data_IF_943338009395
#
_entry.id   IF_943338009395
#
_cell.length_a   1.000
_cell.length_b   1.000
_cell.length_c   1.000
_cell.angle_alpha   90.00
_cell.angle_beta   90.00
_cell.angle_gamma   90.00
#
_symmetry.space_group_name_H-M   'P 1'
#
loop_
_entity.id
_entity.type
_entity.pdbx_description
1 polymer ?
#
# COMPACT_ATOMS: atom_id res chain seq x y z
N UNK A 1 4.77 -39.22 -1.63
CA UNK A 1 4.29 -38.06 -0.58
C UNK A 1 5.05 -37.02 -0.65
N UNK A 2 6.53 -37.21 -0.65
CA UNK A 2 7.77 -36.34 -0.30
C UNK A 2 7.99 -35.68 -1.24
N UNK A 3 7.88 -36.35 -2.81
CA UNK A 3 8.27 -35.66 -4.34
C UNK A 3 6.72 -34.58 -4.60
N UNK A 4 5.56 -35.18 -4.24
CA UNK A 4 4.73 -33.94 -4.12
C UNK A 4 4.87 -32.88 -3.39
N UNK A 5 5.25 -32.83 -2.46
CA UNK A 5 5.70 -31.96 -1.41
C UNK A 5 6.48 -30.50 -1.84
N UNK A 6 7.61 -31.27 -2.46
CA UNK A 6 8.75 -30.37 -3.26
C UNK A 6 8.12 -29.68 -4.40
N UNK A 7 7.75 -30.51 -5.16
CA UNK A 7 7.21 -30.29 -6.84
C UNK A 7 6.00 -28.87 -6.57
N UNK A 8 5.10 -29.67 -5.69
CA UNK A 8 4.37 -28.76 -5.48
C UNK A 8 4.83 -27.43 -4.98
N UNK A 9 5.74 -27.26 -3.48
CA UNK A 9 6.44 -25.36 -3.81
C UNK A 9 7.60 -25.08 -4.38
N UNK A 10 7.51 -26.36 -5.54
CA UNK A 10 8.18 -25.52 -6.03
C UNK A 10 7.99 -25.04 -7.84
N UNK A 11 6.84 -25.87 -7.76
CA UNK A 11 5.92 -24.98 -9.14
C UNK A 11 5.23 -23.61 -7.95
N UNK A 12 4.97 -23.73 -7.02
CA UNK A 12 4.62 -22.55 -6.33
C UNK A 12 5.67 -21.14 -6.66
N UNK A 13 6.66 -21.79 -6.22
CA UNK A 13 7.78 -20.31 -6.48
C UNK A 13 7.40 -19.97 -8.43
N UNK A 14 7.93 -20.59 -8.98
CA UNK A 14 7.53 -20.59 -10.44
C UNK A 14 6.46 -19.61 -10.70
N UNK A 15 5.07 -20.17 -10.20
CA UNK A 15 3.78 -19.43 -10.21
C UNK A 15 3.89 -18.00 -9.59
N UNK A 16 4.78 -18.11 -8.62
CA UNK A 16 4.93 -16.64 -7.64
C UNK A 16 5.73 -15.64 -8.67
N UNK A 17 6.69 -16.06 -8.81
CA UNK A 17 7.59 -14.89 -9.45
C UNK A 17 6.72 -14.69 -10.91
N UNK A 18 6.25 -15.53 -11.68
CA UNK A 18 5.65 -15.07 -12.62
C UNK A 18 4.25 -14.19 -12.56
N UNK A 19 3.65 -14.49 -11.05
CA UNK A 19 2.75 -13.37 -10.95
C UNK A 19 3.61 -12.27 -10.72
N UNK A 20 4.45 -12.14 -9.87
CA UNK A 20 5.56 -11.20 -9.21
C UNK A 20 5.74 -10.11 -10.39
N UNK A 21 6.21 -10.49 -11.80
CA UNK A 21 6.35 -10.05 -13.06
C UNK A 21 5.30 -9.47 -13.78
N UNK A 22 4.34 -10.81 -13.70
CA UNK A 22 2.83 -9.51 -14.59
C UNK A 22 2.63 -8.75 -13.65
N UNK A 23 2.65 -8.43 -12.36
CA UNK A 23 1.92 -7.45 -11.44
C UNK A 23 3.23 -6.45 -11.23
N UNK A 24 4.44 -6.19 -11.73
CA UNK A 24 5.23 -5.41 -11.69
C UNK A 24 4.87 -4.59 -13.11
N UNK A 25 4.14 -5.61 -14.28
CA UNK A 25 3.76 -4.86 -16.10
C UNK A 25 2.72 -4.47 -15.83
N UNK A 26 2.00 -4.59 -14.56
CA UNK A 26 1.00 -3.90 -14.49
C UNK A 26 -0.77 -4.31 -14.07
N UNK A 27 -0.24 -5.68 -14.68
CA UNK A 27 -1.71 -6.93 -14.23
C UNK A 27 -2.12 -6.88 -12.56
N UNK A 28 -3.26 -5.96 -12.73
CA UNK A 28 -3.71 -5.98 -10.85
C UNK A 28 -4.59 -7.46 -10.50
N UNK A 29 -4.60 -8.04 -11.53
CA UNK A 29 -5.52 -9.21 -11.39
C UNK A 29 -4.11 -10.48 -10.88
N UNK A 30 -2.89 -10.57 -11.38
CA UNK A 30 -1.64 -11.05 -10.54
C UNK A 30 -1.52 -10.32 -9.26
N UNK A 31 -1.69 -9.01 -9.01
CA UNK A 31 -1.29 -8.55 -7.68
C UNK A 31 -2.32 -8.66 -6.94
N UNK A 32 -3.48 -8.92 -7.04
CA UNK A 32 -4.52 -9.95 -6.71
C UNK A 32 -4.23 -10.83 -6.16
N UNK A 33 -4.12 -11.50 -6.80
CA UNK A 33 -3.77 -13.31 -6.89
C UNK A 33 -2.40 -13.33 -5.69
N UNK A 34 -1.38 -12.24 -5.55
CA UNK A 34 -0.06 -12.41 -5.00
C UNK A 34 -1.17 -11.94 -3.27
N UNK A 35 -1.87 -10.56 -3.22
CA UNK A 35 -2.34 -10.43 -2.00
C UNK A 35 -3.09 -11.34 -1.32
N UNK A 36 -4.03 -12.59 -2.12
CA UNK A 36 -5.17 -13.09 -1.49
C UNK A 36 -4.04 -14.34 -0.93
N UNK A 37 -3.23 -14.81 -1.37
CA UNK A 37 -1.94 -15.92 -0.68
C UNK A 37 -2.05 -15.76 0.55
N UNK A 38 -1.14 -14.55 1.18
CA UNK A 38 -0.30 -14.49 1.92
C UNK A 38 -0.55 -14.14 3.34
N UNK A 39 -2.52 -14.18 3.29
CA UNK A 39 -2.94 -14.13 4.56
C UNK A 39 -3.05 -12.22 5.06
N UNK A 40 -3.67 -11.75 5.51
CA UNK A 40 -3.62 -10.38 6.29
C UNK A 40 -3.02 -10.47 7.37
N UNK A 41 -1.83 -9.99 7.34
CA UNK A 41 -0.79 -9.67 8.56
C UNK A 41 0.38 -8.92 8.37
N UNK A 42 -0.54 -7.67 8.15
CA UNK A 42 0.00 -6.47 8.15
C UNK A 42 -0.50 -6.15 9.49
N UNK A 43 1.19 -5.94 10.48
CA UNK A 43 0.79 -5.39 12.31
C UNK A 43 0.34 -4.17 12.25
N UNK A 44 -0.06 -3.60 13.10
CA UNK A 44 -0.89 -2.28 13.53
C UNK A 44 0.36 -1.28 13.56
N UNK A 45 0.49 -0.91 12.39
CA UNK A 45 2.07 1.04 12.23
C UNK A 45 0.85 1.79 11.65
N UNK A 46 1.60 3.56 11.79
CA UNK A 46 1.00 4.11 11.39
C UNK A 46 0.94 3.87 9.62
N UNK A 47 -0.77 3.99 9.43
CA UNK A 47 -1.10 3.86 8.51
C UNK A 47 -2.78 4.35 7.74
N UNK A 48 -2.73 5.09 6.62
CA UNK A 48 -3.77 5.64 5.77
C UNK A 48 -4.70 4.80 5.68
N UNK A 49 -5.73 4.34 5.23
CA UNK A 49 -6.82 3.83 5.17
C UNK A 49 -7.93 4.08 4.14
N UNK A 50 -8.34 3.37 3.43
CA UNK A 50 -9.95 3.88 3.12
C UNK A 50 -10.72 3.97 4.09
N UNK A 51 -11.84 4.93 3.62
CA UNK A 51 -12.63 4.83 4.39
C UNK A 51 -14.27 4.41 4.20
N UNK A 52 -14.04 4.21 2.90
CA UNK A 52 -15.03 3.51 2.63
C UNK A 52 -14.69 3.27 0.92
N UNK A 53 -15.28 1.90 0.61
CA UNK A 53 -15.20 1.57 -0.82
C UNK A 53 -14.84 2.21 -1.66
N UNK A 54 -13.76 2.64 -2.25
CA UNK A 54 -13.81 3.36 -3.22
C UNK A 54 -14.62 2.58 -4.89
N UNK A 55 -15.32 3.71 -5.30
CA UNK A 55 -16.00 3.97 -6.51
C UNK A 55 -15.45 2.84 -7.78
N UNK A 56 -14.03 3.26 -7.66
CA UNK A 56 -12.88 2.70 -8.67
C UNK A 56 -11.57 2.15 -7.66
N UNK A 57 -10.89 1.63 -7.74
CA UNK A 57 -9.81 1.77 -7.50
C UNK A 57 -9.06 2.19 -8.90
N UNK A 58 -8.20 3.91 -8.76
CA UNK A 58 -8.07 4.01 -9.33
C UNK A 58 -6.28 3.87 -9.85
N UNK A 59 -6.34 3.76 -11.01
CA UNK A 59 -4.67 3.31 -11.53
C UNK A 59 -3.55 4.62 -11.43
N UNK A 60 -3.48 4.81 -10.21
CA UNK A 60 -2.18 5.79 -9.80
C UNK A 60 -0.94 5.55 -10.99
N UNK A 61 -0.63 6.43 -11.53
CA UNK A 61 0.48 6.63 -12.83
C UNK A 61 1.94 6.86 -11.96
N UNK A 62 2.01 6.02 -10.67
CA UNK A 62 3.23 6.59 -9.22
C UNK A 62 4.41 5.41 -10.01
N UNK A 63 5.41 6.21 -10.02
CA UNK A 63 6.72 5.41 -10.15
C UNK A 63 6.70 4.16 -8.97
N UNK A 64 6.39 2.89 -9.23
CA UNK A 64 6.59 2.25 -8.11
C UNK A 64 8.09 1.68 -8.05
N UNK A 65 8.58 1.61 -6.84
CA UNK A 65 9.87 0.94 -6.55
C UNK A 65 10.06 -0.27 -6.29
N UNK A 66 9.61 -0.99 -5.93
CA UNK A 66 9.18 -2.40 -5.78
C UNK A 66 7.98 -2.91 -5.31
N UNK A 67 7.72 -4.14 -5.91
CA UNK A 67 6.26 -5.17 -5.66
C UNK A 67 7.24 -6.31 -5.21
N UNK A 68 6.83 -6.17 -3.76
CA UNK A 68 7.29 -7.31 -3.01
C UNK A 68 6.55 -8.98 -3.27
N UNK A 69 6.75 -9.95 -3.31
CA UNK A 69 6.13 -11.17 -3.87
C UNK A 69 4.86 -12.19 -2.74
N UNK A 70 4.49 -10.48 -1.35
CA UNK A 70 3.33 -10.43 -0.69
C UNK A 70 2.14 -9.69 -1.93
N UNK A 71 2.74 -9.08 -2.89
CA UNK A 71 2.03 -8.67 -2.83
C UNK A 71 1.84 -6.86 -2.68
N UNK A 72 2.64 -6.58 -1.89
CA UNK A 72 2.94 -4.84 -1.37
C UNK A 72 3.73 -4.21 -2.62
N UNK A 73 2.84 -3.11 -2.46
CA UNK A 73 3.84 -1.85 -3.03
C UNK A 73 4.59 -1.30 -2.84
N UNK A 74 5.88 -1.09 -2.85
CA UNK A 74 6.74 -0.36 -1.96
C UNK A 74 6.77 1.28 -3.04
N UNK A 75 6.33 2.22 -2.55
CA UNK A 75 7.01 3.47 -2.77
C UNK A 75 8.09 4.29 -1.93
N UNK A 76 8.83 4.11 -2.78
CA UNK A 76 10.12 5.20 -2.31
C UNK A 76 9.86 6.85 -2.87
N UNK A 77 9.88 7.75 -2.14
CA UNK A 77 9.85 8.89 -1.83
C UNK A 77 11.32 9.68 -1.12
N UNK A 78 11.59 10.90 -1.67
CA UNK A 78 13.05 11.51 -0.90
C UNK A 78 12.82 11.31 0.69
N UNK A 79 12.04 11.10 1.34
CA UNK A 79 11.57 11.31 2.50
C UNK A 79 10.82 10.29 3.09
N UNK A 80 10.31 9.25 2.34
CA UNK A 80 9.43 8.51 3.50
C UNK A 80 9.66 7.01 2.30
N UNK A 81 9.18 6.19 2.68
CA UNK A 81 8.85 4.44 1.88
C UNK A 81 6.89 4.11 2.56
N UNK A 82 6.82 4.37 1.31
CA UNK A 82 5.20 3.90 1.83
C UNK A 82 4.74 2.86 1.51
N UNK A 83 4.13 1.67 2.23
CA UNK A 83 3.91 0.29 2.05
C UNK A 83 2.40 0.06 1.67
N UNK A 84 2.01 -0.43 0.42
CA UNK A 84 0.36 -0.76 -0.43
C UNK A 84 0.17 -2.04 -0.11
N UNK A 85 -0.53 -2.62 1.06
CA UNK A 85 -0.79 -3.86 0.63
C UNK A 85 -2.19 -4.07 0.39
N UNK A 86 -2.81 -3.25 -0.53
CA UNK A 86 -3.84 -3.11 -1.17
C UNK A 86 -5.17 -2.39 -0.50
N UNK A 87 -4.83 -2.57 0.56
CA UNK A 87 -5.90 -1.53 1.72
C UNK A 87 -5.59 -0.36 2.16
N UNK A 88 -4.38 -0.69 2.60
CA UNK A 88 -3.90 0.28 3.81
C UNK A 88 -2.67 0.55 3.17
N UNK A 89 -2.25 1.98 3.13
CA UNK A 89 -0.65 2.63 3.14
C UNK A 89 -0.04 2.96 4.37
N UNK A 90 0.80 2.36 4.69
CA UNK A 90 1.98 2.10 6.18
C UNK A 90 2.93 2.82 5.70
N UNK A 91 2.80 4.60 6.34
CA UNK A 91 4.12 5.07 6.15
C UNK A 91 5.52 4.36 7.28
N UNK A 92 6.39 4.69 6.95
CA UNK A 92 7.52 4.10 7.46
C UNK A 92 7.43 5.07 9.08
N UNK A 93 8.08 4.75 9.86
CA UNK A 93 8.42 5.23 11.06
C UNK A 93 9.75 5.94 10.77
N UNK A 94 9.49 7.56 11.12
CA UNK A 94 10.08 8.57 11.41
C UNK A 94 10.24 9.55 9.50
N UNK A 95 9.17 8.80 9.07
CA UNK A 95 8.82 10.03 8.06
C UNK A 95 8.39 11.38 8.35
N UNK A 96 9.55 12.32 7.96
CA UNK A 96 8.68 13.17 7.94
C UNK A 96 7.68 14.13 7.25
N UNK A 97 6.95 15.19 7.21
CA UNK A 97 5.99 16.19 7.47
C UNK A 97 5.81 15.69 5.40
N UNK A 98 6.76 15.78 5.01
CA UNK A 98 7.27 15.65 3.43
C UNK A 98 6.82 14.39 2.87
N UNK A 99 7.39 13.47 3.39
CA UNK A 99 7.31 11.91 3.65
C UNK A 99 5.64 11.74 3.44
N UNK A 100 4.99 12.33 4.34
CA UNK A 100 3.27 12.11 4.99
C UNK A 100 2.72 12.88 3.47
N UNK A 101 2.95 14.16 3.13
CA UNK A 101 2.80 14.92 2.17
C UNK A 101 2.37 13.80 0.40
N UNK A 102 3.59 13.08 0.56
CA UNK A 102 3.57 12.33 -0.67
C UNK A 102 2.98 10.92 -0.29
N UNK A 103 2.83 10.27 0.86
CA UNK A 103 2.16 9.65 0.78
C UNK A 103 0.15 9.92 1.02
N UNK A 104 0.07 11.04 2.02
CA UNK A 104 -1.16 11.62 1.09
C UNK A 104 -2.07 11.69 -0.20
N UNK A 105 -0.90 11.90 -1.04
CA UNK A 105 -0.99 12.38 -2.70
C UNK A 105 -0.93 10.93 -2.70
N UNK A 106 -0.63 9.72 -2.96
CA UNK A 106 -0.88 8.52 -3.55
C UNK A 106 -2.17 8.00 -2.53
N UNK A 107 -2.28 8.07 -1.31
CA UNK A 107 -3.27 7.37 -0.73
C UNK A 107 -5.04 8.59 -2.01
N UNK A 108 -5.03 9.81 -2.04
CA UNK A 108 -5.79 10.19 -2.92
C UNK A 108 -6.03 10.26 -4.52
N UNK A 109 -4.49 9.91 -4.55
CA UNK A 109 -4.86 9.48 -5.85
C UNK A 109 -5.18 7.57 -6.13
N UNK A 110 -4.73 6.94 -5.43
CA UNK A 110 -5.50 5.65 -5.10
C UNK A 110 -6.74 4.97 -4.86
N UNK A 111 -7.27 6.07 -3.44
CA UNK A 111 -8.36 5.74 -2.98
C UNK A 111 -9.45 6.67 -3.03
N UNK A 112 -9.25 7.76 -3.62
CA UNK A 112 -9.82 9.43 -3.85
C UNK A 112 -9.83 10.01 -2.51
N UNK A 113 -11.05 10.80 -2.18
CA UNK A 113 -10.80 12.28 -1.55
C UNK A 113 -11.41 11.48 0.48
N UNK A 114 -11.99 10.52 0.29
CA UNK A 114 -12.38 10.17 1.70
C UNK A 114 -11.53 8.83 2.33
N UNK A 115 -10.65 9.51 3.38
CA UNK A 115 -8.93 8.56 4.09
C UNK A 115 -9.90 8.50 5.45
N UNK A 116 -9.35 7.23 5.91
CA UNK A 116 -8.88 6.92 7.39
C UNK A 116 -7.89 7.06 7.78
N UNK A 117 -7.24 7.51 9.29
CA UNK A 117 -6.48 7.35 9.57
C UNK A 117 -6.37 6.43 10.60
N UNK A 118 -5.16 5.56 10.91
CA UNK A 118 -4.65 5.28 11.65
C UNK A 118 -3.25 5.13 12.27
N UNK A 119 -3.15 5.00 13.58
CA UNK A 119 -1.25 5.08 14.11
C UNK A 119 -1.32 5.77 15.69
N UNK A 120 -0.61 6.27 15.98
CA UNK A 120 0.15 7.05 17.40
C UNK A 120 -0.43 8.48 16.93
N UNK A 121 -0.93 9.10 18.16
CA UNK A 121 -1.66 10.60 18.00
C UNK A 121 -0.51 11.33 17.42
N UNK A 122 0.90 11.21 17.58
CA UNK A 122 2.35 12.04 16.99
C UNK A 122 1.55 11.65 15.38
N UNK A 123 1.64 10.86 14.90
CA UNK A 123 1.37 10.37 13.72
C UNK A 123 0.36 11.37 13.07
N UNK A 124 -1.05 10.84 13.65
CA UNK A 124 -2.19 11.58 13.03
C UNK A 124 -2.00 12.91 13.38
N UNK A 125 -1.38 13.67 14.44
CA UNK A 125 -1.13 15.00 14.26
C UNK A 125 -0.68 15.55 12.83
N UNK A 126 0.72 14.65 12.66
CA UNK A 126 1.69 14.97 11.41
C UNK A 126 0.75 14.68 9.80
N UNK A 127 -0.17 13.72 10.05
CA UNK A 127 -1.01 13.76 8.69
C UNK A 127 -1.81 14.71 8.94
N UNK A 128 -2.47 15.65 9.55
CA UNK A 128 -3.34 16.79 9.90
C UNK A 128 -2.72 18.18 9.62
N UNK A 129 -1.28 18.07 10.08
CA UNK A 129 -0.06 19.25 9.80
C UNK A 129 0.05 19.41 8.04
N UNK A 130 0.16 17.66 7.39
CA UNK A 130 0.61 17.92 5.86
C UNK A 130 -0.66 17.50 5.20
N UNK A 131 -1.89 17.14 5.44
CA UNK A 131 -3.11 17.72 4.71
C UNK A 131 -3.00 19.11 4.77
N UNK A 132 -2.98 20.16 5.86
CA UNK A 132 -2.89 21.36 5.67
C UNK A 132 -2.37 22.37 5.12
N UNK A 133 -0.85 21.57 5.14
CA UNK A 133 0.14 22.41 4.32
C UNK A 133 -0.15 21.94 2.84
N UNK A 134 -0.65 20.70 2.73
CA UNK A 134 -0.67 20.32 0.71
C UNK A 134 -2.06 20.91 0.24
N UNK A 135 -2.79 21.57 0.90
CA UNK A 135 -4.29 22.20 0.29
C UNK A 135 -4.69 21.27 -0.67
N UNK A 136 -4.49 19.79 -0.03
CA UNK A 136 -5.36 18.55 -0.19
C UNK A 136 -6.52 18.53 -0.62
N UNK A 137 -7.85 18.11 -1.25
CA UNK A 137 -9.27 18.09 -1.07
C UNK A 137 -9.84 16.52 -0.65
N UNK A 138 -9.09 16.32 0.59
CA UNK A 138 -8.91 15.13 1.10
C UNK A 138 -9.65 15.41 2.70
N UNK A 139 -11.23 14.53 2.75
CA UNK A 139 -11.56 14.39 3.95
C UNK A 139 -11.36 13.08 4.74
N UNK A 140 -10.60 12.89 6.52
CA UNK A 140 -10.74 12.84 6.64
C UNK A 140 -11.91 12.00 7.99
N UNK A 141 -12.10 10.65 7.47
CA UNK A 141 -13.50 9.70 8.21
C UNK A 141 -13.41 9.89 9.57
N UNK A 142 -12.89 9.75 10.33
CA UNK A 142 -12.78 9.93 11.81
C UNK A 142 -11.54 10.96 12.41
N UNK A 143 -12.14 12.11 12.98
CA UNK A 143 -10.71 13.16 13.65
C UNK A 143 -9.97 12.03 14.66
#
# INVERSE_FOLDING_TARGET
RERERIASRNSRRGWNDWLQEQAKAGDQTALEALRAREGRRTAPNDALHIAAMPTAAHPAAIRQDHITKRGTIIYRTANAAVRDDGQRLHVSRGAQIEGVVAALRLAHERYGDRLAISGSDQFKALVVEAAARSAMPITFADP
#
